data_IF_850976940569
#
_entry.id   IF_850976940569
#
_cell.length_a   1.000
_cell.length_b   1.000
_cell.length_c   1.000
_cell.angle_alpha   90.00
_cell.angle_beta   90.00
_cell.angle_gamma   90.00
#
_symmetry.space_group_name_H-M   'P 1'
#
loop_
_entity.id
_entity.type
_entity.pdbx_description
1 polymer ?
#
# COMPACT_ATOMS: atom_id res chain seq x y z
N UNK A 1 -8.38 -15.49 -25.97
CA UNK A 1 -9.55 -16.54 -26.58
C UNK A 1 -9.75 -16.97 -25.49
N UNK A 2 -10.62 -17.22 -25.14
CA UNK A 2 -11.49 -18.38 -23.84
C UNK A 2 -11.26 -19.75 -24.51
N UNK A 3 -10.95 -20.42 -23.20
CA UNK A 3 -11.44 -22.00 -24.04
C UNK A 3 -12.14 -22.65 -22.46
N UNK A 4 -12.96 -23.61 -22.79
CA UNK A 4 -13.66 -23.85 -22.11
C UNK A 4 -13.50 -25.60 -21.42
N UNK A 5 -13.41 -25.96 -20.02
CA UNK A 5 -13.90 -27.12 -20.21
C UNK A 5 -12.36 -28.32 -20.22
N UNK A 6 -11.36 -27.75 -20.27
CA UNK A 6 -10.08 -28.53 -20.49
C UNK A 6 -9.86 -29.00 -19.00
N UNK A 7 -10.15 -30.62 -19.82
CA UNK A 7 -9.91 -31.64 -18.85
C UNK A 7 -8.54 -32.24 -18.40
N UNK A 8 -7.17 -31.50 -19.49
CA UNK A 8 -6.42 -31.76 -19.64
C UNK A 8 -5.19 -31.62 -18.92
N UNK A 9 -5.65 -30.85 -17.38
CA UNK A 9 -4.71 -30.41 -15.87
C UNK A 9 -5.19 -31.24 -15.19
N UNK A 10 -4.44 -32.51 -15.16
CA UNK A 10 -5.23 -33.83 -14.21
C UNK A 10 -4.79 -33.42 -12.61
N UNK A 11 -4.10 -32.89 -12.08
CA UNK A 11 -3.44 -31.87 -10.84
C UNK A 11 -4.66 -30.76 -10.38
N UNK A 12 -5.49 -30.36 -11.22
CA UNK A 12 -6.91 -29.59 -10.72
C UNK A 12 -8.35 -30.14 -9.85
N UNK A 13 -8.77 -29.80 -9.04
CA UNK A 13 -10.13 -30.09 -8.01
C UNK A 13 -9.23 -31.14 -6.94
N UNK A 14 -10.22 -31.23 -6.05
CA UNK A 14 -10.22 -31.50 -5.07
C UNK A 14 -9.38 -33.16 -4.80
N UNK A 15 -8.64 -33.36 -3.76
CA UNK A 15 -7.75 -34.39 -3.50
C UNK A 15 -8.18 -35.77 -3.77
N UNK A 16 -9.83 -35.52 -3.84
CA UNK A 16 -10.26 -37.50 -3.67
C UNK A 16 -10.50 -37.47 -5.16
N UNK A 17 -10.59 -36.63 -5.87
CA UNK A 17 -10.68 -36.36 -7.33
C UNK A 17 -9.35 -36.92 -8.38
N UNK A 18 -8.41 -35.89 -7.84
CA UNK A 18 -6.46 -36.75 -8.32
C UNK A 18 -6.04 -37.32 -7.79
N UNK A 19 -6.23 -37.59 -6.96
CA UNK A 19 -5.57 -39.33 -6.20
C UNK A 19 -5.25 -40.13 -7.37
N UNK A 20 -6.49 -40.14 -8.29
CA UNK A 20 -6.59 -41.13 -9.48
C UNK A 20 -6.14 -40.50 -10.52
N UNK A 21 -5.25 -39.13 -10.73
CA UNK A 21 -5.21 -39.31 -12.01
C UNK A 21 -4.39 -40.15 -12.21
N UNK A 22 -3.92 -40.74 -12.20
CA UNK A 22 -2.29 -41.89 -12.70
C UNK A 22 -3.39 -43.01 -13.63
N UNK A 23 -4.27 -43.41 -13.49
CA UNK A 23 -5.63 -44.54 -13.78
C UNK A 23 -5.58 -43.78 -15.28
N UNK A 24 -6.34 -44.95 -16.46
CA UNK A 24 -6.39 -44.94 -17.85
C UNK A 24 -7.55 -44.06 -18.10
N UNK A 25 -8.69 -44.59 -17.06
CA UNK A 25 -10.07 -43.93 -17.08
C UNK A 25 -10.18 -42.63 -16.41
N UNK A 26 -9.11 -42.37 -16.07
CA UNK A 26 -9.14 -40.72 -15.40
C UNK A 26 -9.99 -39.63 -16.07
N UNK A 27 -10.57 -38.97 -16.03
CA UNK A 27 -11.35 -38.08 -16.20
C UNK A 27 -10.76 -36.72 -15.65
N UNK A 28 -9.83 -35.72 -15.86
CA UNK A 28 -9.57 -34.54 -15.38
C UNK A 28 -10.75 -33.49 -14.85
N UNK A 29 -11.29 -32.65 -13.96
CA UNK A 29 -11.85 -31.65 -13.32
C UNK A 29 -11.73 -30.84 -14.91
N UNK A 30 -12.76 -30.09 -15.16
CA UNK A 30 -12.99 -29.38 -16.17
C UNK A 30 -12.43 -28.01 -15.77
N UNK A 31 -11.34 -27.43 -16.22
CA UNK A 31 -10.70 -25.85 -15.81
C UNK A 31 -10.94 -24.73 -17.25
N UNK A 32 -11.21 -23.36 -17.23
CA UNK A 32 -11.25 -22.77 -17.91
C UNK A 32 -9.84 -22.24 -18.44
N UNK A 33 -9.59 -21.81 -19.75
CA UNK A 33 -8.22 -21.14 -19.68
C UNK A 33 -8.86 -19.96 -21.18
N UNK A 34 -7.59 -18.48 -20.54
CA UNK A 34 -7.69 -17.49 -21.55
C UNK A 34 -6.29 -17.73 -22.07
N UNK A 35 -6.13 -17.64 -23.75
CA UNK A 35 -4.79 -17.50 -24.03
C UNK A 35 -4.13 -16.43 -24.67
N UNK A 36 -3.22 -15.30 -24.41
CA UNK A 36 -2.97 -14.47 -25.14
C UNK A 36 -2.10 -14.83 -26.60
N UNK A 37 -3.04 -14.99 -27.46
CA UNK A 37 -2.05 -14.81 -28.85
C UNK A 37 -0.89 -13.49 -29.13
N UNK A 38 -1.18 -12.44 -28.95
CA UNK A 38 -1.03 -11.44 -29.15
C UNK A 38 -1.19 -10.40 -28.09
N UNK A 39 0.35 -9.92 -27.59
CA UNK A 39 0.20 -8.56 -26.77
C UNK A 39 0.57 -7.37 -27.01
N UNK A 40 0.42 -6.13 -27.10
CA UNK A 40 0.65 -5.23 -27.43
C UNK A 40 1.72 -4.94 -29.28
N UNK A 41 0.65 -5.60 -29.91
CA UNK A 41 0.76 -6.06 -31.65
C UNK A 41 1.94 -7.16 -31.65
N UNK A 42 2.51 -7.76 -30.51
CA UNK A 42 3.76 -8.45 -30.95
C UNK A 42 3.19 -9.99 -30.39
N UNK A 43 3.68 -10.60 -30.83
CA UNK A 43 3.34 -12.58 -31.10
C UNK A 43 4.58 -12.53 -30.06
N UNK A 44 4.25 -13.41 -28.73
CA UNK A 44 5.21 -13.98 -27.64
C UNK A 44 5.92 -14.94 -28.21
N UNK A 45 7.49 -14.57 -27.82
CA UNK A 45 8.54 -15.34 -28.38
C UNK A 45 8.43 -16.70 -28.08
N UNK A 46 7.54 -16.94 -26.84
CA UNK A 46 7.70 -18.40 -26.33
C UNK A 46 6.56 -18.68 -25.86
N UNK A 47 5.97 -19.53 -26.80
CA UNK A 47 4.52 -20.20 -26.84
C UNK A 47 3.45 -19.99 -25.42
N UNK A 48 3.16 -18.08 -26.19
CA UNK A 48 1.55 -17.47 -25.59
C UNK A 48 2.10 -17.70 -24.15
N UNK A 49 0.64 -16.28 -23.23
CA UNK A 49 0.53 -16.88 -22.07
C UNK A 49 -0.83 -17.39 -21.75
N UNK A 50 -0.84 -18.35 -20.97
CA UNK A 50 -2.04 -19.24 -20.65
C UNK A 50 -2.36 -18.98 -19.18
N UNK A 51 -3.49 -18.62 -18.98
CA UNK A 51 -4.27 -17.99 -17.37
C UNK A 51 -5.79 -19.62 -17.36
N UNK A 52 -5.12 -19.83 -16.38
CA UNK A 52 -6.15 -21.02 -15.83
C UNK A 52 -7.27 -20.57 -15.20
N UNK A 53 -8.22 -20.84 -15.31
CA UNK A 53 -9.32 -20.25 -14.60
C UNK A 53 -10.69 -20.96 -14.52
N UNK A 54 -11.50 -20.79 -13.15
CA UNK A 54 -12.88 -20.89 -12.74
C UNK A 54 -13.98 -20.38 -13.03
N UNK A 55 -13.64 -19.04 -13.69
CA UNK A 55 -14.25 -18.09 -14.05
C UNK A 55 -14.98 -18.43 -15.34
N UNK A 56 -15.99 -17.92 -15.83
CA UNK A 56 -16.30 -17.89 -17.38
C UNK A 56 -14.90 -17.23 -18.28
N UNK A 57 -15.11 -17.71 -19.38
CA UNK A 57 -14.22 -16.84 -19.97
C UNK A 57 -14.59 -16.78 -21.81
N UNK A 58 -15.99 -16.51 -21.58
CA UNK A 58 -17.18 -15.75 -22.62
C UNK A 58 -16.50 -14.35 -22.78
N UNK A 59 -15.91 -13.43 -22.00
CA UNK A 59 -15.40 -12.07 -21.77
C UNK A 59 -14.10 -12.67 -21.20
N UNK A 60 -13.04 -13.00 -21.94
CA UNK A 60 -11.45 -13.37 -21.72
C UNK A 60 -10.71 -12.17 -21.21
N UNK A 61 -11.17 -10.78 -21.61
CA UNK A 61 -10.47 -9.81 -20.76
C UNK A 61 -10.75 -9.86 -19.75
N UNK A 62 -12.00 -9.88 -19.00
CA UNK A 62 -12.33 -10.08 -17.21
C UNK A 62 -11.07 -10.69 -16.64
N UNK A 63 -10.77 -11.66 -17.34
CA UNK A 63 -10.13 -12.93 -16.53
C UNK A 63 -8.59 -12.26 -16.71
N UNK A 64 -8.24 -11.44 -17.58
CA UNK A 64 -6.96 -10.99 -18.30
C UNK A 64 -6.79 -9.64 -16.68
N UNK A 65 -7.65 -8.79 -17.00
CA UNK A 65 -8.07 -7.92 -16.05
C UNK A 65 -7.86 -7.92 -14.58
N UNK A 66 -8.51 -9.29 -13.78
CA UNK A 66 -8.36 -9.75 -12.56
C UNK A 66 -7.04 -10.04 -12.44
N UNK A 67 -6.45 -10.79 -13.67
CA UNK A 67 -5.05 -11.68 -12.93
C UNK A 67 -4.15 -10.79 -12.82
N UNK A 68 -4.47 -9.25 -13.31
CA UNK A 68 -3.39 -8.04 -13.21
C UNK A 68 -3.35 -7.17 -11.83
N UNK A 69 -4.24 -7.81 -11.30
CA UNK A 69 -4.39 -7.34 -9.75
C UNK A 69 -2.92 -8.00 -8.83
N UNK A 70 -2.67 -8.94 -9.53
CA UNK A 70 -1.21 -9.70 -8.83
C UNK A 70 -0.30 -8.74 -8.58
N UNK A 71 -0.32 -8.06 -9.62
CA UNK A 71 0.86 -6.76 -9.43
C UNK A 71 1.20 -6.07 -8.16
N UNK A 72 -0.70 -6.13 -8.12
CA UNK A 72 -0.70 -5.29 -6.79
C UNK A 72 -0.34 -5.51 -5.29
N UNK A 73 -0.88 -7.39 -5.61
CA UNK A 73 -0.15 -8.00 -4.30
C UNK A 73 1.90 -7.69 -4.40
N UNK A 74 2.13 -8.08 -5.57
CA UNK A 74 3.76 -8.18 -5.77
C UNK A 74 4.26 -6.83 -5.22
N UNK A 75 3.54 -5.42 -5.74
CA UNK A 75 4.45 -4.38 -5.17
C UNK A 75 3.75 -3.77 -3.96
N UNK A 76 2.35 -3.89 -3.84
CA UNK A 76 2.06 -3.15 -2.21
C UNK A 76 2.29 -4.01 -1.14
N UNK A 77 2.10 -5.39 -1.32
CA UNK A 77 2.58 -5.84 0.08
C UNK A 77 3.92 -6.57 -0.01
N UNK A 78 4.56 -7.24 -1.38
CA UNK A 78 5.59 -7.44 -0.94
C UNK A 78 7.25 -7.00 -0.91
N UNK A 79 6.90 -5.89 -2.03
CA UNK A 79 8.03 -4.82 -1.93
C UNK A 79 7.92 -3.78 -1.02
N UNK A 80 6.87 -3.30 -0.83
CA UNK A 80 6.91 -2.52 0.48
C UNK A 80 6.87 -3.24 1.86
N UNK A 81 6.74 -4.68 1.66
CA UNK A 81 6.92 -5.19 2.80
C UNK A 81 8.80 -5.45 3.58
N UNK A 82 9.24 -5.71 2.30
CA UNK A 82 10.23 -6.32 2.05
C UNK A 82 11.45 -5.11 3.14
N UNK A 83 11.25 -3.84 1.82
CA UNK A 83 12.07 -2.89 2.20
C UNK A 83 11.37 -1.68 3.24
N UNK A 84 10.71 -0.99 2.99
CA UNK A 84 10.30 0.06 3.86
C UNK A 84 9.61 -0.25 5.60
N UNK A 85 9.10 -1.82 5.44
CA UNK A 85 9.14 -2.16 6.39
C UNK A 85 9.81 -3.63 7.02
N UNK A 86 10.79 -3.80 6.70
CA UNK A 86 11.99 -5.15 6.82
C UNK A 86 10.87 -5.84 7.43
N UNK A 87 10.35 -6.97 6.70
CA UNK A 87 9.37 -7.73 6.83
C UNK A 87 10.07 -9.26 6.83
N UNK A 88 11.43 -9.03 6.40
CA UNK A 88 12.26 -10.11 6.16
C UNK A 88 14.11 -9.69 7.42
N UNK A 89 13.79 -9.02 8.14
CA UNK A 89 14.68 -8.35 9.08
C UNK A 89 14.32 -8.69 10.07
N UNK A 90 14.33 -10.04 10.66
CA UNK A 90 13.69 -10.45 12.09
C UNK A 90 14.80 -9.97 13.73
N UNK A 91 14.24 -9.74 14.87
CA UNK A 91 14.51 -9.42 15.70
C UNK A 91 15.27 -10.75 16.16
N UNK A 92 14.77 -12.18 16.02
CA UNK A 92 15.74 -13.17 16.66
C UNK A 92 15.41 -14.14 15.16
N UNK A 93 16.16 -14.99 15.08
CA UNK A 93 16.12 -16.28 14.33
C UNK A 93 15.55 -17.39 15.18
N UNK A 94 14.59 -17.73 15.71
CA UNK A 94 13.75 -18.48 15.91
C UNK A 94 12.33 -18.52 15.03
N UNK A 95 11.69 -19.69 14.86
CA UNK A 95 10.29 -19.88 14.68
C UNK A 95 9.38 -18.91 14.88
N UNK A 96 9.26 -19.09 16.47
CA UNK A 96 7.88 -17.89 17.34
C UNK A 96 8.23 -16.47 17.03
N UNK A 97 9.65 -16.24 16.48
CA UNK A 97 10.32 -14.51 16.41
C UNK A 97 9.67 -14.39 15.39
N UNK A 98 10.24 -15.56 14.03
CA UNK A 98 9.38 -14.81 12.98
C UNK A 98 8.26 -14.52 12.75
N UNK A 99 7.65 -15.72 13.05
CA UNK A 99 5.61 -15.38 12.91
C UNK A 99 5.16 -14.56 14.14
N UNK A 100 5.52 -13.96 14.55
CA UNK A 100 5.34 -12.84 15.38
C UNK A 100 5.58 -11.45 14.76
N UNK A 101 6.77 -11.28 14.26
CA UNK A 101 7.50 -10.32 13.52
C UNK A 101 6.44 -10.18 11.85
N UNK A 102 6.17 -10.76 11.59
CA UNK A 102 5.27 -11.36 10.13
C UNK A 102 3.97 -10.17 10.37
N UNK A 103 3.38 -11.46 11.49
CA UNK A 103 2.35 -10.74 12.15
C UNK A 103 2.14 -9.53 12.24
N UNK A 104 2.93 -8.84 13.16
CA UNK A 104 2.94 -7.48 13.14
C UNK A 104 2.97 -6.41 12.53
N UNK A 105 4.23 -6.77 11.95
CA UNK A 105 4.63 -5.46 10.77
C UNK A 105 3.25 -6.19 9.47
N UNK A 106 2.40 -6.77 9.50
CA UNK A 106 1.17 -6.79 8.11
C UNK A 106 0.37 -6.68 8.95
N UNK A 107 -0.12 -6.70 10.37
CA UNK A 107 -0.94 -5.51 10.91
C UNK A 107 -0.37 -3.86 11.16
N UNK A 108 0.67 -3.60 11.25
CA UNK A 108 0.97 -2.07 11.75
C UNK A 108 1.06 -1.62 9.84
N UNK A 109 1.51 -2.30 9.12
CA UNK A 109 1.62 -1.86 7.62
C UNK A 109 0.26 -1.65 6.90
N UNK A 110 -0.96 -2.29 7.71
CA UNK A 110 -2.36 -2.33 7.54
C UNK A 110 -2.82 -1.16 7.97
N UNK A 111 -2.42 -1.16 9.33
CA UNK A 111 -3.29 -0.11 9.89
C UNK A 111 -2.37 1.56 9.72
N UNK A 112 -1.06 1.62 9.10
CA UNK A 112 -0.86 2.60 8.56
C UNK A 112 -1.17 2.81 7.27
N UNK A 113 -1.32 1.93 6.60
CA UNK A 113 -2.01 2.41 5.51
C UNK A 113 -4.03 2.66 5.47
N UNK A 114 -4.58 2.19 6.49
CA UNK A 114 -5.85 2.51 6.88
C UNK A 114 -5.75 3.93 7.28
N UNK A 115 -4.60 4.02 8.05
CA UNK A 115 -4.59 5.87 8.63
C UNK A 115 -4.55 6.67 7.57
N UNK A 116 -3.68 6.47 6.16
CA UNK A 116 -3.05 7.31 5.43
C UNK A 116 -4.47 7.35 4.56
N UNK A 117 -5.47 6.00 4.30
CA UNK A 117 -6.20 6.52 3.31
C UNK A 117 -7.69 7.39 4.35
N UNK A 118 -7.54 7.28 5.67
CA UNK A 118 -8.48 8.29 6.37
C UNK A 118 -7.72 9.76 6.17
N UNK A 119 -6.65 9.87 5.96
CA UNK A 119 -6.25 10.90 6.20
C UNK A 119 -6.46 11.81 4.64
N UNK A 120 -6.26 11.04 3.71
CA UNK A 120 -6.75 11.50 2.32
C UNK A 120 -8.25 11.81 2.47
N UNK A 121 -8.50 10.88 2.29
CA UNK A 121 -10.50 11.30 2.42
C UNK A 121 -10.99 12.40 3.32
N UNK A 122 -9.83 12.56 4.30
CA UNK A 122 -10.43 13.75 5.24
C UNK A 122 -10.25 15.04 4.88
N UNK A 123 -8.73 15.33 4.18
CA UNK A 123 -8.44 16.23 3.46
C UNK A 123 -9.15 16.77 2.03
N UNK A 124 -10.30 15.59 1.61
CA UNK A 124 -11.12 16.10 0.73
C UNK A 124 -12.12 16.78 1.01
N UNK A 125 -12.77 17.00 2.35
CA UNK A 125 -13.95 17.80 2.96
C UNK A 125 -15.14 18.21 2.17
N UNK A 126 -15.73 18.62 2.78
CA UNK A 126 -17.42 18.25 2.79
C UNK A 126 -18.00 18.64 1.65
N UNK A 127 -17.65 18.26 0.08
CA UNK A 127 -19.03 18.70 -1.00
C UNK A 127 -19.78 17.58 -1.01
N UNK A 128 -21.28 17.62 -0.03
CA UNK A 128 -22.32 16.53 -0.51
C UNK A 128 -22.66 15.37 0.08
N UNK A 129 -23.07 14.88 0.88
CA UNK A 129 -23.43 13.67 1.17
C UNK A 129 -24.00 12.97 0.09
N UNK A 130 -23.04 12.27 -0.46
CA UNK A 130 -23.42 10.94 -0.80
C UNK A 130 -22.78 10.03 0.01
N UNK A 131 -23.00 9.25 0.89
CA UNK A 131 -22.87 8.07 1.79
C UNK A 131 -22.66 6.92 0.82
N UNK A 132 -23.30 7.24 -0.19
CA UNK A 132 -23.67 5.74 -1.35
C UNK A 132 -21.78 5.45 -1.46
N UNK A 133 -20.86 4.56 -1.07
CA UNK A 133 -19.75 4.11 -1.82
C UNK A 133 -18.43 5.03 -0.95
N UNK A 134 -18.39 5.45 0.02
CA UNK A 134 -17.31 5.68 0.45
C UNK A 134 -16.00 4.46 0.17
N UNK A 135 -15.47 4.54 -0.74
CA UNK A 135 -15.07 3.10 -0.95
C UNK A 135 -13.48 3.82 -0.44
N UNK A 136 -12.96 2.71 0.28
CA UNK A 136 -11.31 3.03 0.40
C UNK A 136 -10.40 2.31 -0.04
N UNK A 137 -10.26 3.53 -1.44
CA UNK A 137 -9.43 2.87 -2.80
C UNK A 137 -8.19 2.88 -2.31
N UNK A 138 -7.21 2.49 -2.50
CA UNK A 138 -6.02 2.60 -2.45
C UNK A 138 -5.41 3.51 -3.43
N UNK A 139 -6.32 3.88 -4.82
CA UNK A 139 -6.14 5.09 -5.32
C UNK A 139 -6.30 6.31 -4.53
N UNK A 140 -6.46 6.40 -3.68
CA UNK A 140 -6.43 7.75 -2.95
C UNK A 140 -5.05 8.11 -2.24
N UNK A 141 -3.88 7.40 -2.39
CA UNK A 141 -2.87 7.04 -2.05
C UNK A 141 -2.10 7.65 -3.28
N UNK A 142 -2.73 7.79 -4.77
CA UNK A 142 -2.47 8.04 -5.52
C UNK A 142 -0.33 7.40 -6.48
N UNK A 143 -0.49 5.85 -5.63
CA UNK A 143 0.70 5.15 -5.78
C UNK A 143 1.88 5.66 -5.20
N UNK A 144 1.66 6.52 -3.85
CA UNK A 144 2.45 6.96 -3.14
C UNK A 144 3.19 5.76 -1.88
N UNK A 145 4.21 5.14 -2.39
CA UNK A 145 4.51 4.21 -1.01
C UNK A 145 5.10 4.38 0.10
N UNK A 146 5.11 3.49 0.81
CA UNK A 146 5.35 4.17 2.25
C UNK A 146 6.57 4.70 2.77
N UNK A 147 7.89 4.63 1.83
CA UNK A 147 9.24 5.13 1.90
C UNK A 147 8.91 6.59 1.33
N UNK A 148 8.78 6.62 0.26
CA UNK A 148 8.16 8.10 -0.38
C UNK A 148 7.14 9.13 0.74
N UNK A 149 6.32 9.05 1.35
CA UNK A 149 5.47 9.27 2.17
C UNK A 149 6.00 9.76 3.71
N UNK A 150 6.99 8.82 3.87
CA UNK A 150 7.72 8.83 5.49
C UNK A 150 8.98 10.14 5.02
N UNK A 151 9.46 10.31 3.86
CA UNK A 151 10.49 11.11 3.63
C UNK A 151 9.90 12.41 3.34
N UNK A 152 8.68 12.88 3.04
CA UNK A 152 8.25 13.89 2.65
C UNK A 152 7.36 13.98 3.84
N UNK A 153 7.00 13.51 4.84
CA UNK A 153 6.52 13.24 6.11
C UNK A 153 7.65 14.03 6.75
N UNK A 154 9.09 14.28 6.68
CA UNK A 154 10.43 13.96 7.40
C UNK A 154 10.78 15.65 6.84
N UNK A 155 10.33 15.60 5.57
CA UNK A 155 10.39 17.23 5.12
C UNK A 155 9.65 18.39 5.76
N UNK A 156 8.65 18.05 5.49
CA UNK A 156 7.07 18.92 6.31
C UNK A 156 7.23 18.76 7.31
N UNK A 157 7.90 18.02 8.36
CA UNK A 157 8.21 18.21 9.73
C UNK A 157 9.58 18.95 10.31
N UNK A 158 10.97 18.97 9.47
CA UNK A 158 12.15 18.84 9.51
C UNK A 158 12.06 20.16 10.47
N UNK A 159 11.56 20.94 10.67
CA UNK A 159 12.07 22.08 11.23
C UNK A 159 11.15 22.44 12.59
N UNK A 160 10.31 21.40 12.60
CA UNK A 160 9.43 21.27 14.11
C UNK A 160 10.03 20.65 15.23
N UNK A 161 9.87 21.01 16.17
CA UNK A 161 10.37 20.98 17.16
C UNK A 161 9.02 20.66 18.33
N UNK A 162 9.38 19.59 19.28
CA UNK A 162 8.29 19.06 20.58
C UNK A 162 9.03 19.46 21.91
N UNK A 163 7.99 20.46 22.44
CA UNK A 163 8.78 21.02 23.56
C UNK A 163 8.14 21.00 24.88
N UNK A 164 8.90 19.84 25.75
CA UNK A 164 7.87 19.26 26.92
C UNK A 164 8.35 20.41 28.36
N UNK A 165 7.37 20.94 28.96
CA UNK A 165 7.24 21.37 30.17
C UNK A 165 6.39 20.74 30.94
N UNK A 166 7.16 20.40 32.35
CA UNK A 166 6.44 19.32 33.53
C UNK A 166 5.33 18.23 32.52
N UNK A 167 3.83 18.35 33.09
CA UNK A 167 2.90 17.56 31.90
C UNK A 167 2.32 18.02 30.53
N UNK A 168 2.50 19.05 30.21
CA UNK A 168 2.45 19.79 28.98
C UNK A 168 3.45 19.36 27.87
N UNK A 169 3.05 19.07 27.00
CA UNK A 169 3.92 19.60 25.61
C UNK A 169 3.14 20.57 24.22
N UNK A 170 4.36 21.12 23.45
CA UNK A 170 3.89 21.88 22.56
C UNK A 170 5.05 21.43 21.02
N UNK A 171 4.01 21.79 20.10
CA UNK A 171 4.75 21.64 18.68
C UNK A 171 4.66 23.17 18.40
N UNK A 172 6.22 23.12 17.87
CA UNK A 172 7.08 24.48 17.33
C UNK A 172 7.82 24.20 16.00
N UNK A 173 7.53 25.54 15.78
CA UNK A 173 8.53 25.88 14.36
C UNK A 173 10.06 26.07 15.08
N UNK A 174 11.05 25.24 14.88
CA UNK A 174 12.09 25.70 15.19
C UNK A 174 12.58 27.06 15.64
N UNK A 175 12.00 28.13 14.64
CA UNK A 175 11.87 29.71 14.35
C UNK A 175 11.59 30.56 15.48
N UNK A 176 9.96 30.00 15.48
CA UNK A 176 9.17 30.37 16.52
C UNK A 176 9.87 30.31 17.68
N UNK A 177 10.03 28.80 17.96
CA UNK A 177 10.66 28.75 19.40
C UNK A 177 12.12 29.33 19.83
N UNK A 178 13.07 30.01 18.91
CA UNK A 178 13.93 30.50 19.18
C UNK A 178 13.27 31.96 19.48
N UNK A 179 12.51 32.40 18.75
CA UNK A 179 12.10 33.47 18.85
C UNK A 179 11.37 34.49 20.48
N UNK A 180 10.74 32.61 20.72
CA UNK A 180 10.15 32.66 22.00
C UNK A 180 11.24 32.77 23.05
N UNK A 181 12.12 31.98 23.32
CA UNK A 181 13.41 32.01 23.98
C UNK A 181 14.29 33.18 23.87
N UNK A 182 14.18 34.07 23.15
CA UNK A 182 14.87 34.99 23.01
C UNK A 182 16.46 34.57 22.36
N UNK A 183 16.56 33.29 21.71
CA UNK A 183 17.85 32.81 20.92
C UNK A 183 18.03 33.69 19.61
N UNK A 184 19.23 33.90 19.47
CA UNK A 184 19.66 35.22 17.96
C UNK A 184 19.31 34.05 16.64
N UNK A 185 18.32 34.83 16.03
CA UNK A 185 18.34 34.14 14.87
C UNK A 185 19.23 34.50 13.46
N UNK A 186 19.82 34.17 12.68
CA UNK A 186 20.08 34.70 11.25
C UNK A 186 19.42 34.99 10.43
N UNK A 187 18.10 33.95 9.81
CA UNK A 187 17.33 34.13 9.23
C UNK A 187 16.22 33.63 9.27
N UNK A 188 15.13 34.47 9.20
CA UNK A 188 13.42 33.88 9.88
C UNK A 188 12.90 33.28 7.99
N UNK A 189 12.44 32.30 8.39
CA UNK A 189 11.75 31.79 7.13
C UNK A 189 10.60 32.45 6.77
N UNK A 190 10.66 32.69 5.74
CA UNK A 190 9.73 33.71 4.97
C UNK A 190 7.82 33.63 5.22
N UNK A 191 7.62 32.36 5.38
CA UNK A 191 6.45 31.65 5.77
C UNK A 191 5.97 31.92 7.40
N UNK A 192 6.90 32.88 7.98
CA UNK A 192 6.58 32.68 9.47
C UNK A 192 6.49 34.47 9.74
N UNK A 193 6.59 35.49 8.76
CA UNK A 193 6.29 36.60 8.32
C UNK A 193 7.65 37.54 9.40
N UNK A 194 7.35 37.96 10.81
CA UNK A 194 8.10 38.86 11.38
C UNK A 194 8.31 38.31 12.50
N UNK A 195 9.43 38.79 13.77
CA UNK A 195 9.35 38.48 14.62
C UNK A 195 8.39 38.86 15.37
N UNK A 196 7.80 40.06 15.65
CA UNK A 196 6.36 40.91 16.18
C UNK A 196 5.72 39.56 15.70
N UNK A 197 5.19 39.80 14.47
CA UNK A 197 3.90 38.44 13.79
C UNK A 197 4.25 37.49 14.92
N UNK A 198 5.21 36.92 14.99
CA UNK A 198 5.24 35.41 15.64
C UNK A 198 4.77 35.54 16.96
N UNK A 199 5.16 36.56 18.05
CA UNK A 199 5.13 37.10 19.62
C UNK A 199 3.36 37.34 19.35
N UNK A 200 2.86 38.17 18.70
CA UNK A 200 1.40 38.35 18.57
C UNK A 200 0.47 37.05 18.45
N UNK A 201 0.96 35.98 17.95
CA UNK A 201 0.16 35.24 17.74
C UNK A 201 0.27 33.99 18.85
N UNK A 202 0.67 34.38 19.68
CA UNK A 202 1.83 33.83 21.32
C UNK A 202 0.37 34.48 22.19
N UNK A 203 0.49 35.80 22.09
CA UNK A 203 -0.50 36.88 22.86
C UNK A 203 0.89 37.31 23.79
N UNK A 204 2.02 37.59 23.40
CA UNK A 204 3.26 38.11 23.81
C UNK A 204 3.63 40.00 23.19
N UNK A 205 3.66 40.64 24.33
CA UNK A 205 4.02 41.60 23.84
C UNK A 205 5.85 42.42 23.52
N UNK A 206 5.88 42.59 22.36
CA UNK A 206 7.50 42.82 21.93
C UNK A 206 8.49 42.75 23.46
#
# INVERSE_FOLDING_TARGET
MGVEALTSYDSYGEVAHTQHASRCDYVGQPINAVVVRRWDNRVPKTGGTVYLTNAPVSDPFTVFDTYDWRSVIENGIFKEGKHPWHLLRFPQRTEAAVVVHCHFTLLVMSLCTAFRLWQAQSALAPTQESEAQRSLSTALLAGEGTARWRQRLREENRDKIIVFLGQAYGIFHLAEFAILTHLPLRRLPSALGTPQAVLQRFGLSP
#
